data_IF_554707441727
#
_entry.id   IF_554707441727
#
_cell.length_a   1.000
_cell.length_b   1.000
_cell.length_c   1.000
_cell.angle_alpha   90.00
_cell.angle_beta   90.00
_cell.angle_gamma   90.00
#
_symmetry.space_group_name_H-M   'P 1'
#
loop_
_entity.id
_entity.type
_entity.pdbx_description
1 polymer ?
#
# COMPACT_ATOMS: atom_id res chain seq x y z
N UNK A 1 -5.66 -5.34 -8.54
CA UNK A 1 -4.31 -6.38 -9.56
C UNK A 1 -4.67 -7.79 -8.62
N UNK A 2 -4.85 -8.82 -9.51
CA UNK A 2 -5.43 -10.13 -9.02
C UNK A 2 -4.00 -10.82 -8.47
N UNK A 3 -2.99 -10.71 -7.80
CA UNK A 3 -1.80 -12.09 -7.63
C UNK A 3 -2.49 -13.60 -7.53
N UNK A 4 -3.59 -13.81 -7.18
CA UNK A 4 -4.09 -15.46 -7.31
C UNK A 4 -3.77 -16.07 -8.14
N UNK A 5 -3.09 -15.88 -9.38
CA UNK A 5 -2.12 -16.63 -10.01
C UNK A 5 -0.81 -16.97 -9.94
N UNK A 6 -0.12 -16.29 -9.24
CA UNK A 6 1.11 -16.03 -9.00
C UNK A 6 2.05 -17.19 -9.37
N UNK A 7 2.93 -17.41 -10.02
CA UNK A 7 3.50 -18.87 -10.22
C UNK A 7 5.32 -18.42 -10.39
N UNK A 8 5.75 -18.85 -9.32
CA UNK A 8 7.08 -18.62 -9.20
C UNK A 8 8.51 -19.84 -10.06
N UNK A 9 8.96 -18.81 -10.85
CA UNK A 9 9.74 -19.54 -11.89
C UNK A 9 11.45 -19.42 -11.31
N UNK A 10 11.89 -18.77 -10.86
CA UNK A 10 13.42 -18.37 -10.44
C UNK A 10 13.81 -17.69 -8.74
N UNK A 11 14.31 -17.82 -7.83
CA UNK A 11 14.58 -17.47 -7.07
C UNK A 11 15.76 -17.73 -6.44
N UNK A 12 16.23 -16.07 -6.59
CA UNK A 12 18.19 -16.08 -5.86
C UNK A 12 17.50 -15.36 -4.45
N UNK A 13 18.73 -15.54 -3.91
CA UNK A 13 18.89 -14.57 -2.90
C UNK A 13 20.21 -13.90 -2.56
N UNK A 14 20.50 -12.94 -2.06
CA UNK A 14 21.49 -11.92 -1.52
C UNK A 14 21.75 -11.58 -0.24
N UNK A 15 23.03 -11.91 0.38
CA UNK A 15 23.05 -10.88 1.58
C UNK A 15 24.12 -9.59 1.81
N UNK A 16 23.10 -8.73 2.26
CA UNK A 16 23.84 -7.18 2.67
C UNK A 16 24.50 -7.24 3.83
N UNK A 17 25.16 -7.20 4.62
CA UNK A 17 25.60 -6.71 5.72
C UNK A 17 25.50 -5.40 6.38
N UNK A 18 24.99 -5.07 7.44
CA UNK A 18 25.02 -4.19 7.42
C UNK A 18 26.49 -3.38 8.11
N UNK A 19 26.88 -2.07 7.42
CA UNK A 19 28.17 -1.42 7.32
C UNK A 19 27.77 -0.63 8.98
N UNK A 20 29.44 -1.04 9.43
CA UNK A 20 29.67 -0.02 10.76
C UNK A 20 30.60 1.36 10.76
N UNK A 21 29.72 2.07 11.47
CA UNK A 21 29.99 3.54 11.34
C UNK A 21 31.53 4.21 10.77
N UNK A 22 31.96 3.77 9.65
CA UNK A 22 33.20 4.67 9.31
C UNK A 22 34.31 3.66 9.58
N UNK A 23 34.28 2.36 10.03
CA UNK A 23 35.62 1.37 9.92
C UNK A 23 35.80 1.09 8.38
N UNK A 24 36.44 0.70 7.63
CA UNK A 24 37.21 0.82 6.60
C UNK A 24 36.99 -1.19 6.74
N UNK A 25 36.18 -1.55 7.70
CA UNK A 25 36.21 -2.93 7.74
C UNK A 25 35.21 -3.75 7.15
N UNK A 26 34.59 -2.84 6.04
CA UNK A 26 32.75 -3.26 6.33
C UNK A 26 32.61 -4.63 5.21
N UNK A 27 32.59 -5.76 5.65
CA UNK A 27 32.41 -7.16 4.57
C UNK A 27 31.82 -6.76 3.27
N UNK A 28 32.19 -7.37 2.06
CA UNK A 28 31.71 -7.04 0.92
C UNK A 28 30.39 -7.95 0.97
N UNK A 29 29.28 -7.55 0.58
CA UNK A 29 27.96 -8.31 0.52
C UNK A 29 28.53 -10.12 -0.44
N UNK A 30 27.49 -10.47 0.37
CA UNK A 30 27.10 -11.74 0.13
C UNK A 30 26.97 -11.90 -1.37
N UNK A 31 27.06 -11.74 -2.66
CA UNK A 31 26.66 -12.01 -3.97
C UNK A 31 26.19 -13.53 -4.44
N UNK A 32 25.26 -14.34 -4.64
CA UNK A 32 24.92 -15.48 -5.10
C UNK A 32 24.91 -15.44 -6.35
N UNK A 33 25.46 -16.60 -6.57
CA UNK A 33 25.54 -17.34 -8.56
C UNK A 33 24.60 -17.94 -8.87
N UNK A 34 23.96 -18.39 -8.09
CA UNK A 34 22.83 -19.81 -8.22
C UNK A 34 21.71 -19.23 -7.89
N UNK A 35 20.86 -19.74 -8.79
CA UNK A 35 18.92 -19.74 -8.30
C UNK A 35 18.85 -20.97 -7.06
N UNK A 36 18.22 -20.38 -6.48
CA UNK A 36 17.73 -21.59 -5.33
C UNK A 36 16.43 -22.27 -5.93
N UNK A 37 17.09 -23.67 -5.62
CA UNK A 37 15.85 -24.90 -5.71
C UNK A 37 15.02 -24.97 -4.71
N UNK A 38 13.60 -24.66 -4.93
CA UNK A 38 12.60 -24.23 -3.59
C UNK A 38 11.75 -26.06 -3.90
N UNK A 39 11.60 -26.78 -2.91
CA UNK A 39 10.64 -27.82 -3.14
C UNK A 39 9.00 -27.08 -3.30
N UNK A 40 8.04 -28.44 -3.38
CA UNK A 40 6.78 -27.31 -3.77
C UNK A 40 6.20 -27.18 -2.31
N UNK A 41 6.33 -27.67 -1.25
CA UNK A 41 6.07 -26.82 0.36
C UNK A 41 6.50 -25.40 0.29
N UNK A 42 7.73 -25.26 0.09
CA UNK A 42 8.59 -24.22 0.39
C UNK A 42 8.24 -23.08 -0.45
N UNK A 43 7.88 -23.47 -2.04
CA UNK A 43 7.13 -22.43 -3.14
C UNK A 43 6.15 -22.34 -2.53
N UNK A 44 4.85 -23.04 -1.79
CA UNK A 44 3.15 -23.00 -1.79
C UNK A 44 3.57 -22.02 -0.57
N UNK A 45 4.46 -22.37 0.49
CA UNK A 45 4.72 -21.49 1.43
C UNK A 45 4.83 -19.90 1.31
N UNK A 46 5.82 -19.76 0.38
CA UNK A 46 6.68 -18.40 0.32
C UNK A 46 5.41 -17.54 -0.87
N UNK A 47 4.47 -18.37 -1.72
CA UNK A 47 3.28 -17.78 -2.48
C UNK A 47 2.20 -17.45 -1.47
N UNK A 48 2.32 -18.18 -0.54
CA UNK A 48 0.91 -17.88 0.32
C UNK A 48 1.48 -16.54 1.10
N UNK A 49 3.06 -16.42 1.89
CA UNK A 49 3.55 -15.09 2.29
C UNK A 49 2.70 -14.01 1.33
N UNK A 50 3.45 -13.89 0.47
CA UNK A 50 3.36 -13.32 -0.65
C UNK A 50 2.18 -12.69 -1.40
N UNK A 51 1.26 -13.71 -0.86
CA UNK A 51 -0.61 -13.48 -1.58
C UNK A 51 -1.25 -12.60 -0.43
N UNK A 52 -0.32 -12.57 1.15
CA UNK A 52 -0.87 -12.25 2.32
C UNK A 52 -0.04 -10.23 2.35
N UNK A 53 0.35 -10.12 1.53
CA UNK A 53 1.35 -8.79 1.36
C UNK A 53 0.90 -7.65 0.37
N UNK A 54 0.51 -8.48 -0.77
CA UNK A 54 0.26 -8.06 -2.26
C UNK A 54 -1.14 -8.80 -2.87
N UNK A 55 -1.88 -9.29 -2.01
CA UNK A 55 -3.20 -9.46 -1.76
C UNK A 55 -4.46 -8.63 -1.68
N UNK A 56 -5.54 -8.80 -2.60
CA UNK A 56 -6.65 -8.05 -2.04
C UNK A 56 -6.74 -7.14 -0.69
N UNK A 57 -6.92 -7.47 0.46
CA UNK A 57 -6.43 -7.69 1.80
C UNK A 57 -5.20 -6.97 1.71
N UNK A 58 -4.38 -6.53 1.18
CA UNK A 58 -3.23 -6.51 1.58
C UNK A 58 -2.79 -4.91 1.79
N UNK A 59 -1.61 -4.54 2.58
CA UNK A 59 -1.39 -2.80 2.99
C UNK A 59 0.01 -2.76 1.71
N UNK A 60 -0.54 -2.86 0.54
CA UNK A 60 0.96 -2.75 -0.46
C UNK A 60 -0.13 -1.79 -1.18
N UNK A 61 0.11 -0.42 -1.72
CA UNK A 61 0.25 0.65 -2.39
C UNK A 61 0.54 0.35 -4.10
N UNK A 62 0.16 1.17 -5.04
CA UNK A 62 0.62 1.52 -6.42
C UNK A 62 1.87 2.65 -5.75
N UNK A 63 2.87 2.60 -6.76
CA UNK A 63 3.98 3.24 -6.76
C UNK A 63 3.98 3.83 -8.27
N UNK A 64 4.68 4.99 -8.19
CA UNK A 64 5.66 5.52 -9.64
C UNK A 64 6.79 4.69 -10.12
N UNK A 65 7.15 4.57 -11.01
CA UNK A 65 8.64 4.20 -11.30
C UNK A 65 9.16 5.53 -11.78
N UNK A 66 10.18 6.12 -10.74
CA UNK A 66 11.05 7.67 -11.30
C UNK A 66 12.04 7.70 -11.37
N UNK A 67 12.95 6.58 -11.50
CA UNK A 67 14.26 6.23 -11.71
C UNK A 67 14.32 5.51 -12.72
N UNK A 68 14.62 6.09 -13.91
CA UNK A 68 15.00 5.30 -15.38
C UNK A 68 16.35 5.36 -15.43
N UNK A 69 17.19 5.56 -14.80
CA UNK A 69 18.58 6.11 -15.05
C UNK A 69 19.17 4.79 -15.42
N UNK A 70 20.35 5.18 -16.12
CA UNK A 70 21.41 4.02 -16.49
C UNK A 70 22.20 3.38 -14.54
N UNK A 71 21.75 2.14 -14.79
CA UNK A 71 22.40 1.41 -13.28
C UNK A 71 21.33 1.57 -12.65
N UNK A 72 19.88 1.76 -12.90
CA UNK A 72 19.04 2.24 -11.75
C UNK A 72 18.36 0.73 -12.03
N UNK A 73 17.47 0.44 -10.44
CA UNK A 73 16.79 -0.88 -9.89
C UNK A 73 16.14 -1.22 -11.30
N UNK A 74 15.30 -0.48 -12.00
CA UNK A 74 14.45 -0.55 -12.71
C UNK A 74 15.03 -1.24 -14.62
N UNK A 75 16.10 -0.42 -14.69
CA UNK A 75 16.78 -0.86 -15.98
C UNK A 75 17.12 -2.35 -15.89
N UNK A 76 17.68 -2.76 -14.15
CA UNK A 76 18.35 -3.93 -13.85
C UNK A 76 17.04 -4.73 -14.23
N UNK A 77 15.76 -4.39 -13.46
CA UNK A 77 14.45 -5.57 -13.69
C UNK A 77 13.90 -5.66 -14.87
N UNK A 78 14.20 -4.60 -15.52
CA UNK A 78 13.52 -4.68 -17.01
C UNK A 78 14.61 -5.81 -18.11
N UNK A 79 16.05 -5.44 -18.03
CA UNK A 79 16.96 -6.26 -18.07
C UNK A 79 16.91 -7.85 -17.88
N UNK A 80 16.58 -7.84 -16.56
CA UNK A 80 16.03 -9.22 -15.84
C UNK A 80 15.46 -9.94 -16.74
N UNK A 81 14.43 -9.28 -17.31
CA UNK A 81 13.19 -9.86 -18.23
C UNK A 81 13.22 -10.01 -19.64
N UNK A 82 14.15 -9.24 -20.33
CA UNK A 82 14.65 -9.22 -21.47
C UNK A 82 15.26 -10.87 -22.04
N UNK A 83 15.69 -11.10 -23.28
CA UNK A 83 16.71 -12.14 -23.64
C UNK A 83 16.23 -13.53 -22.87
N UNK A 84 14.78 -14.15 -22.89
CA UNK A 84 14.24 -15.26 -22.31
C UNK A 84 14.51 -15.70 -21.06
N UNK A 85 15.20 -14.50 -20.25
CA UNK A 85 15.67 -14.15 -19.25
C UNK A 85 16.75 -14.97 -18.75
N UNK A 86 17.71 -14.99 -19.65
CA UNK A 86 19.22 -15.23 -19.35
C UNK A 86 20.32 -14.86 -18.46
N UNK A 87 19.52 -13.29 -18.67
CA UNK A 87 20.53 -12.50 -17.56
C UNK A 87 19.87 -12.70 -16.08
N UNK A 88 19.04 -13.23 -15.78
CA UNK A 88 18.21 -12.93 -14.03
C UNK A 88 19.41 -12.78 -13.19
N UNK A 89 20.42 -14.01 -13.46
CA UNK A 89 21.12 -14.06 -12.18
C UNK A 89 22.11 -12.68 -12.08
N UNK A 90 22.55 -12.21 -13.14
CA UNK A 90 23.31 -11.05 -13.36
C UNK A 90 22.94 -9.51 -13.01
N UNK A 91 21.44 -9.60 -13.51
CA UNK A 91 20.64 -8.32 -12.97
C UNK A 91 20.57 -8.03 -11.42
N UNK A 92 20.01 -9.92 -10.89
CA UNK A 92 19.59 -9.65 -9.50
C UNK A 92 21.26 -9.57 -8.59
N UNK A 93 22.39 -9.86 -9.38
CA UNK A 93 23.55 -9.24 -8.52
C UNK A 93 23.74 -8.05 -8.65
N UNK A 94 23.56 -7.38 -9.54
CA UNK A 94 23.29 -5.89 -9.75
C UNK A 94 22.43 -5.70 -9.11
N UNK A 95 21.24 -5.65 -8.78
CA UNK A 95 20.43 -5.09 -7.86
C UNK A 95 20.99 -5.25 -6.36
N UNK A 96 21.84 -6.46 -5.87
CA UNK A 96 21.96 -6.38 -4.69
C UNK A 96 23.34 -5.29 -4.54
N UNK A 97 24.01 -5.12 -5.63
CA UNK A 97 25.56 -4.26 -5.24
C UNK A 97 24.64 -3.15 -5.42
N UNK A 98 23.45 -2.97 -5.99
CA UNK A 98 23.27 -1.30 -5.76
C UNK A 98 22.62 -1.06 -4.51
N UNK A 99 22.04 -2.02 -3.92
CA UNK A 99 21.09 -2.17 -2.41
C UNK A 99 22.65 -1.97 -1.07
N UNK A 100 23.74 -2.88 -1.93
CA UNK A 100 24.62 -2.19 -0.58
C UNK A 100 25.96 -1.17 -0.75
N UNK A 101 25.82 -0.48 -1.85
CA UNK A 101 26.20 0.59 -2.11
C UNK A 101 25.32 1.77 -1.58
N UNK A 102 23.65 1.43 -1.31
CA UNK A 102 23.14 2.50 -0.92
C UNK A 102 23.40 2.11 1.07
N UNK A 103 23.43 1.24 1.19
CA UNK A 103 23.58 0.96 2.95
C UNK A 103 24.95 1.45 3.28
N UNK A 104 25.99 1.55 2.43
CA UNK A 104 27.58 1.85 2.58
C UNK A 104 27.32 3.39 2.96
N UNK A 105 26.82 4.22 2.31
CA UNK A 105 25.93 5.59 2.67
C UNK A 105 25.42 6.07 4.16
N UNK A 106 24.79 5.16 4.45
CA UNK A 106 24.16 5.21 5.78
C UNK A 106 24.20 3.54 6.84
N UNK A 107 25.31 3.87 7.37
CA UNK A 107 25.66 2.61 8.88
C UNK A 107 24.79 2.58 9.34
N UNK A 108 23.49 3.19 9.48
CA UNK A 108 22.49 3.46 10.08
C UNK A 108 21.35 2.26 10.04
N UNK A 109 21.44 1.75 8.58
CA UNK A 109 20.57 0.97 7.48
C UNK A 109 20.85 -1.00 7.88
N UNK A 110 19.89 -1.49 8.41
CA UNK A 110 20.20 -2.87 8.62
C UNK A 110 20.79 -3.38 7.70
N UNK A 111 21.34 -4.47 7.87
CA UNK A 111 21.73 -5.85 7.33
C UNK A 111 20.84 -6.81 6.59
N UNK A 112 20.60 -7.68 6.12
CA UNK A 112 19.82 -9.03 6.06
C UNK A 112 19.35 -9.32 4.59
N UNK A 113 19.04 -10.30 4.03
CA UNK A 113 18.43 -10.94 3.17
C UNK A 113 17.80 -10.46 1.81
N UNK A 114 18.46 -9.93 0.73
CA UNK A 114 18.00 -9.61 -0.36
C UNK A 114 17.26 -10.56 -1.62
N UNK A 115 15.78 -10.58 -1.71
CA UNK A 115 15.69 -11.88 -2.14
C UNK A 115 15.05 -11.51 -3.75
N UNK A 116 15.59 -12.00 -4.96
CA UNK A 116 14.93 -11.30 -6.13
C UNK A 116 14.22 -12.86 -6.99
N UNK A 117 13.05 -12.26 -7.44
CA UNK A 117 12.07 -13.84 -7.79
C UNK A 117 11.46 -13.20 -8.80
N UNK A 118 11.85 -14.06 -9.99
CA UNK A 118 11.07 -13.91 -10.60
C UNK A 118 9.67 -15.07 -11.05
N UNK A 119 8.67 -14.30 -11.58
CA UNK A 119 7.64 -14.95 -11.62
C UNK A 119 6.63 -14.29 -12.52
N UNK A 120 5.37 -15.03 -12.59
CA UNK A 120 4.30 -14.86 -13.80
C UNK A 120 3.38 -14.12 -12.52
N UNK A 121 2.01 -13.28 -13.02
CA UNK A 121 1.07 -13.24 -12.46
C UNK A 121 -0.15 -12.97 -13.55
N UNK A 122 -1.66 -12.75 -13.11
CA UNK A 122 -2.73 -13.23 -13.76
C UNK A 122 -3.06 -14.71 -14.44
N UNK A 123 -4.47 -14.26 -14.96
CA UNK A 123 -4.45 -15.32 -15.90
C UNK A 123 -3.64 -15.22 -17.15
N UNK A 124 -3.46 -14.18 -17.71
CA UNK A 124 -2.43 -13.62 -19.05
C UNK A 124 -0.72 -14.07 -18.53
N UNK A 125 -0.28 -14.45 -17.44
CA UNK A 125 0.85 -15.20 -17.28
C UNK A 125 2.08 -14.11 -17.38
N UNK A 126 1.40 -12.41 -17.15
CA UNK A 126 2.58 -11.69 -17.16
C UNK A 126 3.59 -11.57 -16.30
N UNK A 127 4.85 -11.24 -16.99
CA UNK A 127 6.29 -11.44 -16.17
C UNK A 127 6.10 -10.26 -14.90
N UNK A 128 6.72 -10.89 -14.02
CA UNK A 128 7.62 -10.08 -12.99
C UNK A 128 8.29 -10.56 -12.32
N UNK A 129 9.15 -9.51 -11.65
CA UNK A 129 10.36 -9.43 -10.92
C UNK A 129 9.67 -8.74 -9.31
N UNK A 130 10.16 -9.36 -8.37
CA UNK A 130 9.54 -9.38 -7.14
C UNK A 130 10.86 -9.70 -6.47
N UNK A 131 10.94 -8.09 -5.38
CA UNK A 131 12.47 -8.07 -4.40
C UNK A 131 11.98 -7.18 -3.76
N UNK A 132 12.48 -8.58 -2.15
CA UNK A 132 12.27 -8.94 -0.94
C UNK A 132 13.57 -8.29 -0.33
N UNK A 133 13.07 -7.29 0.78
CA UNK A 133 14.46 -6.93 1.65
C UNK A 133 13.72 -7.16 3.14
N UNK A 134 14.46 -8.37 3.89
CA UNK A 134 14.19 -9.36 5.48
C UNK A 134 15.00 -8.97 6.09
N UNK A 135 14.99 -8.17 7.11
CA UNK A 135 15.97 -7.49 7.89
C UNK A 135 16.69 -8.20 8.59
N UNK A 136 18.05 -8.72 9.11
CA UNK A 136 18.57 -9.25 9.75
C UNK A 136 18.08 -9.66 11.98
N UNK A 137 17.82 -10.73 11.65
CA UNK A 137 17.94 -10.71 13.27
C UNK A 137 18.90 -11.84 13.99
N UNK A 138 19.22 -11.08 14.90
CA UNK A 138 20.46 -11.47 15.66
C UNK A 138 21.17 -13.08 15.76
N UNK A 139 19.66 -13.82 15.68
CA UNK A 139 20.05 -15.07 15.55
C UNK A 139 20.59 -15.78 14.29
N UNK A 140 20.55 -15.30 13.26
CA UNK A 140 20.91 -15.55 11.75
C UNK A 140 22.81 -15.20 11.54
N UNK A 141 23.13 -14.42 12.25
CA UNK A 141 24.41 -14.10 11.68
C UNK A 141 25.35 -15.55 12.12
N UNK A 142 24.82 -16.34 13.02
CA UNK A 142 25.40 -17.15 14.12
C UNK A 142 25.43 -18.38 13.25
N UNK A 143 24.23 -18.52 12.12
CA UNK A 143 24.39 -19.95 11.53
C UNK A 143 24.79 -19.32 10.03
N UNK A 144 24.89 -18.03 9.38
CA UNK A 144 26.25 -18.08 8.07
C UNK A 144 27.69 -18.38 8.12
N UNK A 145 27.79 -18.14 9.15
CA UNK A 145 29.34 -17.75 10.07
C UNK A 145 29.96 -19.39 9.58
N UNK A 146 29.00 -20.74 9.83
CA UNK A 146 29.39 -21.79 9.55
C UNK A 146 29.02 -22.41 8.35
N UNK A 147 28.47 -21.92 7.45
CA UNK A 147 28.49 -22.45 6.58
C UNK A 147 28.42 -20.96 4.94
N UNK A 148 29.71 -21.09 4.95
CA UNK A 148 30.35 -19.38 3.94
C UNK A 148 30.37 -20.05 2.96
N UNK A 149 29.66 -21.28 2.28
CA UNK A 149 29.44 -22.02 0.45
C UNK A 149 28.38 -21.86 0.08
N UNK A 150 27.03 -21.77 0.68
CA UNK A 150 25.90 -21.80 0.35
C UNK A 150 24.64 -21.04 0.76
N UNK A 151 23.87 -20.16 0.62
CA UNK A 151 22.65 -19.96 1.17
C UNK A 151 21.19 -20.90 0.63
N UNK A 152 21.38 -21.80 1.49
CA UNK A 152 20.75 -22.96 1.65
C UNK A 152 19.55 -22.60 1.36
N UNK A 153 18.59 -23.33 1.37
CA UNK A 153 16.87 -23.91 1.81
C UNK A 153 17.05 -23.89 2.72
N UNK A 154 17.71 -24.07 4.10
CA UNK A 154 17.40 -24.33 5.01
C UNK A 154 17.20 -22.36 5.59
N UNK A 155 18.02 -21.73 5.27
CA UNK A 155 18.41 -20.24 5.68
C UNK A 155 17.14 -19.82 5.45
N UNK A 156 16.23 -19.76 4.36
CA UNK A 156 15.50 -19.54 3.67
C UNK A 156 13.99 -20.02 4.59
N UNK A 157 14.41 -21.33 5.28
CA UNK A 157 12.97 -21.67 5.38
C UNK A 157 12.60 -21.52 7.24
N UNK A 158 14.33 -21.05 7.35
CA UNK A 158 14.10 -20.28 9.17
C UNK A 158 13.66 -19.17 8.91
N UNK A 159 13.85 -18.17 8.12
CA UNK A 159 13.72 -16.62 7.34
C UNK A 159 12.50 -16.15 7.43
N UNK A 160 12.06 -17.42 5.93
CA UNK A 160 10.84 -17.01 5.64
C UNK A 160 9.35 -17.82 5.82
N UNK A 161 9.55 -19.21 6.62
CA UNK A 161 9.22 -19.97 5.97
C UNK A 161 8.33 -20.09 7.51
N UNK A 162 8.95 -19.54 8.53
CA UNK A 162 8.82 -19.45 10.10
C UNK A 162 7.23 -19.24 10.12
N UNK A 163 6.20 -19.27 11.23
CA UNK A 163 4.87 -18.73 11.23
C UNK A 163 5.76 -16.82 11.72
N UNK A 164 6.43 -16.66 12.21
CA UNK A 164 6.67 -15.41 13.30
C UNK A 164 7.62 -14.86 12.14
N UNK A 165 7.77 -15.16 11.34
CA UNK A 165 8.90 -14.32 10.17
C UNK A 165 8.09 -13.25 9.52
N UNK A 166 8.69 -11.52 9.83
CA UNK A 166 7.44 -10.88 8.67
C UNK A 166 8.37 -10.90 7.58
N UNK A 167 7.68 -10.54 6.51
CA UNK A 167 8.12 -9.52 5.42
C UNK A 167 8.53 -8.59 5.18
N UNK A 168 9.26 -8.38 5.59
CA UNK A 168 9.46 -6.56 6.17
C UNK A 168 9.37 -5.29 4.93
N UNK A 169 10.13 -5.66 3.66
CA UNK A 169 9.60 -4.65 2.62
C UNK A 169 9.65 -5.17 1.62
N UNK A 170 8.26 -5.40 0.34
CA UNK A 170 8.49 -6.09 -1.12
C UNK A 170 8.08 -4.83 -1.81
N UNK A 171 8.83 -5.03 -3.07
CA UNK A 171 8.52 -4.52 -4.08
C UNK A 171 8.72 -5.30 -5.42
N UNK A 172 7.23 -4.67 -6.32
CA UNK A 172 6.60 -5.70 -7.13
C UNK A 172 6.74 -4.77 -8.21
N UNK A 173 7.54 -5.27 -9.38
CA UNK A 173 7.63 -4.75 -11.31
C UNK A 173 6.89 -5.74 -11.99
N UNK A 174 5.90 -5.56 -12.50
CA UNK A 174 4.70 -6.33 -13.07
C UNK A 174 4.96 -5.60 -14.91
N UNK A 175 5.11 -6.42 -15.84
CA UNK A 175 5.55 -6.08 -17.02
C UNK A 175 3.73 -6.48 -17.50
N UNK A 176 3.16 -5.06 -18.19
CA UNK A 176 1.93 -4.90 -18.32
C UNK A 176 1.32 -5.65 -20.08
N UNK A 177 2.67 -5.28 -21.00
CA UNK A 177 2.43 -6.40 -22.12
C UNK A 177 3.69 -6.97 -22.90
N UNK A 178 3.55 -7.90 -23.44
CA UNK A 178 4.82 -8.31 -24.09
C UNK A 178 5.27 -7.66 -25.04
N UNK A 179 4.70 -6.31 -25.57
CA UNK A 179 5.39 -5.72 -26.64
C UNK A 179 6.30 -5.46 -26.59
N UNK A 180 7.41 -5.04 -27.03
CA UNK A 180 8.88 -4.07 -26.53
C UNK A 180 9.65 -3.28 -27.48
N UNK A 181 8.14 -2.17 -28.36
CA UNK A 181 8.34 -1.01 -29.22
C UNK A 181 8.89 0.08 -28.56
N UNK A 182 9.17 -0.12 -27.45
CA UNK A 182 10.00 1.29 -26.69
C UNK A 182 11.45 1.19 -26.45
N UNK A 183 12.27 2.05 -27.20
CA UNK A 183 13.64 2.21 -26.67
C UNK A 183 13.95 3.21 -25.66
N UNK A 184 13.32 4.15 -25.20
CA UNK A 184 13.62 4.59 -24.27
C UNK A 184 13.08 3.92 -22.35
N UNK A 185 13.95 3.94 -21.50
CA UNK A 185 13.56 3.38 -20.31
C UNK A 185 12.43 4.59 -19.49
N UNK A 186 12.20 5.53 -19.94
CA UNK A 186 11.10 6.35 -19.49
C UNK A 186 9.57 5.66 -19.90
N UNK A 187 9.72 5.94 -21.33
CA UNK A 187 8.61 5.07 -22.11
C UNK A 187 8.12 3.01 -21.93
N UNK A 188 9.22 2.52 -21.49
CA UNK A 188 9.18 1.30 -20.81
C UNK A 188 8.59 1.49 -19.52
N UNK A 189 8.85 2.10 -18.73
CA UNK A 189 8.33 2.51 -17.26
C UNK A 189 7.15 2.38 -17.53
N UNK A 190 6.59 3.32 -18.41
CA UNK A 190 5.10 2.97 -18.57
C UNK A 190 4.05 1.43 -18.53
N UNK A 191 4.60 1.00 -18.94
CA UNK A 191 4.27 -0.20 -19.58
C UNK A 191 4.65 -1.29 -18.24
N UNK A 192 4.86 -0.75 -17.29
CA UNK A 192 5.18 -1.17 -15.93
C UNK A 192 3.71 -1.07 -14.74
N UNK A 193 3.69 -1.57 -14.19
CA UNK A 193 2.96 -1.59 -12.58
C UNK A 193 3.80 -1.86 -11.68
N UNK A 194 4.71 -0.93 -10.58
CA UNK A 194 4.96 -0.97 -9.46
C UNK A 194 3.87 -0.82 -8.69
N UNK A 195 4.49 -2.05 -7.56
CA UNK A 195 3.60 -2.13 -6.33
C UNK A 195 4.52 -1.84 -5.25
N UNK A 196 4.68 -1.33 -3.55
CA UNK A 196 5.37 -1.46 -3.07
C UNK A 196 5.00 -2.03 -1.56
N UNK A 197 5.21 -2.66 -0.52
CA UNK A 197 4.80 -3.39 0.80
C UNK A 197 5.93 -2.87 1.71
N UNK A 198 5.68 -1.92 2.55
CA UNK A 198 5.94 -1.88 3.98
C UNK A 198 5.19 -1.82 5.09
N UNK A 199 5.22 -2.77 6.21
CA UNK A 199 4.40 -2.45 7.43
C UNK A 199 4.62 -1.40 7.74
N UNK A 200 5.87 -0.56 7.62
CA UNK A 200 5.47 0.77 8.17
C UNK A 200 5.30 2.16 7.52
N UNK A 201 5.34 1.93 5.94
CA UNK A 201 4.58 2.66 5.58
C UNK A 201 2.75 3.17 5.86
N UNK A 202 2.18 2.44 5.86
CA UNK A 202 0.78 2.34 6.07
C UNK A 202 0.58 2.89 7.56
N UNK A 203 1.44 3.13 8.62
CA UNK A 203 1.43 3.75 9.70
C UNK A 203 1.76 5.30 9.77
N UNK A 204 2.91 5.75 9.47
CA UNK A 204 3.51 6.58 9.13
C UNK A 204 4.11 7.00 7.97
N UNK A 205 4.19 7.84 6.68
CA UNK A 205 4.76 7.82 5.71
C UNK A 205 6.12 8.22 6.01
N UNK A 206 6.42 9.29 7.25
CA UNK A 206 7.91 9.81 7.49
C UNK A 206 9.03 8.09 8.34
N UNK A 207 7.96 7.28 8.89
CA UNK A 207 8.56 6.15 9.03
C UNK A 207 8.67 5.11 8.01
N UNK A 208 8.22 5.57 7.08
CA UNK A 208 8.27 4.95 5.45
C UNK A 208 10.30 4.24 5.56
N UNK A 209 10.54 3.46 4.92
CA UNK A 209 11.95 2.74 4.76
C UNK A 209 12.31 3.78 3.21
N UNK A 210 12.46 5.20 3.43
CA UNK A 210 12.85 5.94 1.95
C UNK A 210 13.73 5.51 1.41
N UNK A 211 15.31 4.87 2.02
CA UNK A 211 15.95 4.35 1.17
C UNK A 211 15.37 3.09 0.23
N UNK A 212 14.59 2.27 0.56
CA UNK A 212 14.36 1.37 0.21
C UNK A 212 13.41 1.61 -0.96
N UNK A 213 12.39 2.46 -0.99
CA UNK A 213 11.65 2.26 -2.05
C UNK A 213 11.64 3.79 -2.93
N UNK A 214 12.17 4.32 -2.73
CA UNK A 214 13.09 5.94 -3.44
C UNK A 214 14.41 5.50 -3.82
N UNK A 215 14.94 5.45 -2.89
CA UNK A 215 17.39 5.52 -3.09
C UNK A 215 17.15 4.17 -3.81
N UNK A 216 16.74 3.37 -3.44
CA UNK A 216 17.26 1.53 -3.98
C UNK A 216 16.51 1.07 -4.84
N UNK A 217 14.64 1.09 -4.82
CA UNK A 217 14.07 0.89 -6.28
C UNK A 217 13.40 1.59 -7.67
N UNK A 218 13.62 2.72 -6.49
CA UNK A 218 13.56 4.00 -7.92
C UNK A 218 12.37 4.37 -7.65
N UNK A 219 11.44 4.60 -6.98
CA UNK A 219 10.22 4.33 -6.68
C UNK A 219 9.38 6.11 -6.21
N UNK A 220 8.61 6.50 -6.58
CA UNK A 220 7.89 7.70 -6.01
C UNK A 220 6.67 7.75 -6.11
N UNK A 221 6.12 8.51 -4.64
CA UNK A 221 4.40 8.33 -4.59
C UNK A 221 3.82 9.06 -5.47
N UNK A 222 2.93 8.44 -6.01
CA UNK A 222 1.63 8.43 -6.80
C UNK A 222 1.37 9.88 -6.70
N UNK A 223 1.50 11.11 -8.27
CA UNK A 223 0.95 12.33 -7.51
C UNK A 223 -0.74 12.49 -7.31
N UNK A 224 -1.52 11.28 -8.06
CA UNK A 224 -2.75 11.39 -8.17
C UNK A 224 -3.72 11.18 -6.72
N UNK A 225 -2.92 10.49 -5.57
CA UNK A 225 -3.42 9.74 -4.41
C UNK A 225 -4.34 11.32 -3.78
N UNK A 226 -4.13 12.39 -3.95
CA UNK A 226 -5.37 13.68 -3.80
C UNK A 226 -7.22 12.93 -4.63
N UNK A 227 -6.29 13.00 -5.81
CA UNK A 227 -7.64 12.74 -6.93
C UNK A 227 -8.17 11.72 -6.39
N UNK A 228 -7.65 10.34 -6.13
CA UNK A 228 -8.25 8.90 -5.73
C UNK A 228 -8.76 8.99 -4.19
N UNK A 229 -8.16 9.77 -3.34
CA UNK A 229 -9.07 9.97 -2.30
C UNK A 229 -9.94 10.85 -2.42
N UNK A 230 -10.24 12.00 -3.04
CA UNK A 230 -11.94 12.83 -3.57
C UNK A 230 -12.32 11.77 -4.03
N UNK A 231 -12.14 11.15 -4.79
CA UNK A 231 -12.71 10.17 -5.88
C UNK A 231 -13.55 8.46 -5.15
N UNK A 232 -12.27 8.56 -4.40
CA UNK A 232 -12.87 7.24 -2.92
C UNK A 232 -14.29 7.71 -2.16
N UNK A 233 -14.12 9.08 -1.47
CA UNK A 233 -14.71 9.92 -0.84
C UNK A 233 -16.36 10.06 -1.70
N UNK A 234 -16.15 10.38 -2.73
CA UNK A 234 -17.68 10.82 -3.61
C UNK A 234 -17.85 9.35 -4.03
N UNK A 235 -17.67 8.21 -4.69
CA UNK A 235 -18.09 7.59 -5.01
C UNK A 235 -18.73 6.60 -4.00
N UNK A 236 -17.92 6.25 -2.89
CA UNK A 236 -18.49 5.81 -1.55
C UNK A 236 -19.69 6.23 -1.21
N UNK A 237 -19.39 7.48 -0.92
CA UNK A 237 -20.61 8.33 -0.45
C UNK A 237 -22.15 8.45 -1.32
N UNK A 238 -21.67 8.30 -2.68
CA UNK A 238 -22.51 8.14 -3.48
C UNK A 238 -23.11 6.65 -3.71
N UNK A 239 -22.82 5.26 -3.49
CA UNK A 239 -23.17 4.27 -2.98
C UNK A 239 -23.90 4.37 -1.75
N UNK A 240 -23.56 4.77 -0.64
CA UNK A 240 -24.06 4.65 0.83
C UNK A 240 -25.59 5.19 0.57
N UNK A 241 -25.45 6.25 -0.07
CA UNK A 241 -26.68 7.19 -0.61
C UNK A 241 -27.74 6.52 -1.17
N UNK A 242 -27.28 5.15 -2.50
CA UNK A 242 -28.08 4.52 -3.04
C UNK A 242 -28.69 3.59 -2.62
N UNK A 243 -27.98 3.05 -1.42
CA UNK A 243 -27.98 1.74 -0.63
C UNK A 243 -29.74 1.54 -0.46
N UNK A 244 -30.34 0.40 -0.49
CA UNK A 244 -31.62 0.40 -0.03
C UNK A 244 -31.89 0.13 1.49
N UNK A 245 -31.19 0.82 2.45
CA UNK A 245 -31.63 0.64 3.64
C UNK A 245 -31.61 1.89 4.67
N UNK A 246 -32.07 2.02 6.25
CA UNK A 246 -32.95 2.55 6.84
C UNK A 246 -31.59 3.92 6.91
N UNK A 247 -32.34 5.20 7.25
CA UNK A 247 -31.79 6.20 6.86
C UNK A 247 -30.72 6.70 7.53
N UNK A 248 -30.82 5.73 9.35
CA UNK A 248 -29.98 5.39 10.50
C UNK A 248 -28.29 5.15 9.71
N UNK A 249 -28.73 3.66 9.02
CA UNK A 249 -27.77 3.35 8.64
C UNK A 249 -26.91 3.96 7.47
N UNK A 250 -27.66 4.67 6.88
CA UNK A 250 -26.48 5.63 5.65
C UNK A 250 -26.14 6.47 6.76
N UNK A 251 -26.73 7.24 7.96
CA UNK A 251 -25.92 8.73 8.38
C UNK A 251 -24.37 7.66 9.28
N UNK A 252 -24.90 6.37 9.76
CA UNK A 252 -23.82 5.62 10.51
C UNK A 252 -22.34 5.07 9.44
N UNK A 253 -22.75 5.02 8.34
CA UNK A 253 -21.38 4.63 7.35
C UNK A 253 -21.03 5.76 6.62
N UNK A 254 -21.86 6.96 6.46
CA UNK A 254 -21.27 8.49 5.97
C UNK A 254 -20.35 8.84 7.36
N UNK A 255 -20.77 8.28 8.34
CA UNK A 255 -19.92 8.81 9.67
C UNK A 255 -18.65 8.29 10.22
N UNK A 256 -18.82 6.72 9.69
CA UNK A 256 -17.58 5.82 9.62
C UNK A 256 -16.30 5.87 8.58
N UNK A 257 -17.05 6.54 7.29
CA UNK A 257 -16.30 7.24 6.11
C UNK A 257 -15.83 8.62 6.59
N UNK A 258 -16.37 9.51 6.98
CA UNK A 258 -15.88 10.45 7.64
C UNK A 258 -14.42 10.18 8.58
N UNK A 259 -15.10 9.16 9.57
CA UNK A 259 -13.98 8.81 10.55
C UNK A 259 -12.51 8.22 9.66
N UNK A 260 -12.76 7.31 8.89
CA UNK A 260 -11.51 6.69 8.30
C UNK A 260 -10.78 8.21 7.17
N UNK A 261 -11.40 8.88 6.77
CA UNK A 261 -10.66 10.19 6.31
C UNK A 261 -10.15 11.24 7.06
N UNK A 262 -10.70 11.46 8.21
CA UNK A 262 -10.50 12.24 8.83
C UNK A 262 -9.70 12.15 10.56
N UNK A 263 -10.08 10.99 10.99
CA UNK A 263 -9.79 10.78 12.08
C UNK A 263 -8.59 9.71 12.78
N UNK A 264 -8.95 8.75 11.80
CA UNK A 264 -8.18 7.65 11.73
C UNK A 264 -6.60 8.12 11.07
N UNK A 265 -5.69 7.68 11.86
CA UNK A 265 -4.52 8.34 11.86
C UNK A 265 -3.13 7.49 10.47
N UNK A 266 -3.57 6.34 10.06
CA UNK A 266 -3.29 5.78 8.54
C UNK A 266 -3.17 6.30 7.56
N UNK A 267 -1.97 6.73 7.22
CA UNK A 267 -1.14 7.28 5.82
C UNK A 267 -1.77 6.82 4.60
N UNK A 268 -2.89 5.39 4.73
CA UNK A 268 -3.11 4.63 3.35
C UNK A 268 -4.98 4.49 3.56
N UNK A 269 -5.72 4.62 2.40
CA UNK A 269 -7.38 3.94 3.08
C UNK A 269 -7.56 3.28 1.62
N UNK A 270 -8.35 2.12 1.93
CA UNK A 270 -8.64 1.22 0.74
C UNK A 270 -10.40 0.88 0.52
N UNK A 271 -10.64 0.81 -0.66
CA UNK A 271 -11.82 0.54 -0.66
C UNK A 271 -12.18 -1.06 -0.16
N UNK A 272 -11.36 -1.59 -0.26
CA UNK A 272 -11.66 -3.12 0.19
C UNK A 272 -11.78 -3.17 1.63
N UNK A 273 -10.86 -2.68 2.83
CA UNK A 273 -10.58 -2.55 4.02
C UNK A 273 -12.09 -1.50 4.75
N UNK A 274 -12.31 -0.58 4.17
CA UNK A 274 -13.75 -0.13 3.99
C UNK A 274 -14.71 -0.86 4.43
N UNK A 275 -14.82 -1.78 3.27
CA UNK A 275 -16.03 -2.65 2.96
C UNK A 275 -15.84 -3.84 3.97
N UNK A 276 -14.83 -4.83 4.30
CA UNK A 276 -14.74 -4.93 5.36
C UNK A 276 -15.26 -4.99 6.72
N UNK A 277 -15.05 -3.59 7.09
CA UNK A 277 -15.18 -3.31 8.10
C UNK A 277 -16.59 -2.53 8.26
N UNK A 278 -17.37 -2.33 7.30
CA UNK A 278 -18.20 -1.70 7.54
C UNK A 278 -19.63 -2.06 6.79
N UNK A 279 -19.38 -3.29 6.19
CA UNK A 279 -20.57 -3.22 4.73
C UNK A 279 -20.53 -5.31 4.92
N UNK A 280 -21.82 -5.33 5.07
CA UNK A 280 -21.98 -6.67 5.24
C UNK A 280 -21.66 -7.77 3.85
N UNK A 281 -21.71 -8.90 4.34
CA UNK A 281 -20.98 -9.95 3.09
C UNK A 281 -21.34 -9.46 1.76
N UNK A 282 -22.95 -9.60 1.69
CA UNK A 282 -23.53 -9.30 0.00
C UNK A 282 -23.77 -7.89 -0.42
N UNK A 283 -23.21 -6.73 0.55
CA UNK A 283 -22.94 -5.61 0.48
C UNK A 283 -21.43 -5.43 -0.65
N UNK A 284 -20.47 -5.81 0.15
CA UNK A 284 -18.73 -5.52 0.35
C UNK A 284 -19.02 -5.89 -1.68
N UNK A 285 -19.47 -7.11 -1.86
CA UNK A 285 -18.99 -7.66 -3.42
C UNK A 285 -19.72 -6.40 -4.01
N UNK A 286 -20.99 -6.41 -4.44
CA UNK A 286 -21.94 -4.87 -4.78
C UNK A 286 -20.62 -3.62 -4.73
N UNK A 287 -20.54 -3.03 -3.62
CA UNK A 287 -19.45 -1.83 -3.39
C UNK A 287 -17.96 -1.86 -4.03
N UNK A 288 -16.99 -3.08 -3.88
CA UNK A 288 -15.95 -3.62 -4.51
C UNK A 288 -16.39 -3.30 -6.08
N UNK A 289 -17.51 -4.17 -6.94
CA UNK A 289 -17.35 -4.05 -7.93
C UNK A 289 -17.79 -2.16 -8.65
N UNK A 290 -18.83 -1.84 -7.98
CA UNK A 290 -18.58 -0.29 -8.03
C UNK A 290 -17.61 0.90 -8.33
N UNK A 291 -16.63 0.43 -7.40
CA UNK A 291 -15.37 1.11 -7.39
C UNK A 291 -14.46 0.79 -8.21
N UNK A 292 -14.41 -0.64 -8.36
CA UNK A 292 -13.69 -0.76 -9.63
C UNK A 292 -14.46 -0.55 -11.25
N UNK A 293 -15.97 -0.52 -11.42
CA UNK A 293 -16.05 0.54 -12.31
C UNK A 293 -16.19 2.31 -12.32
N UNK A 294 -15.67 2.91 -11.04
CA UNK A 294 -15.37 4.04 -10.49
C UNK A 294 -13.98 4.49 -11.03
N UNK A 295 -13.00 3.27 -11.66
CA UNK A 295 -11.50 3.17 -12.10
C UNK A 295 -10.60 3.46 -10.79
N UNK A 296 -11.00 3.03 -9.52
CA UNK A 296 -10.24 2.93 -8.29
C UNK A 296 -9.78 2.08 -7.87
N UNK A 297 -8.45 1.96 -7.69
CA UNK A 297 -7.36 0.47 -7.19
C UNK A 297 -8.03 -0.38 -6.11
N UNK A 298 -7.71 -1.54 -6.23
CA UNK A 298 -8.45 -2.29 -5.43
C UNK A 298 -7.35 -2.69 -4.17
N UNK A 299 -6.29 -1.81 -4.45
CA UNK A 299 -5.35 -1.96 -3.43
C UNK A 299 -4.83 -1.06 -2.37
N UNK A 300 -4.13 -0.52 -1.54
CA UNK A 300 -4.06 0.98 -0.25
C UNK A 300 -3.75 2.11 -1.34
N UNK A 301 -4.62 2.93 -1.28
CA UNK A 301 -4.62 4.22 -1.77
C UNK A 301 -3.75 5.27 -0.58
N UNK A 302 -2.98 5.80 -1.10
CA UNK A 302 -2.42 7.09 -0.44
C UNK A 302 -3.29 8.18 -0.11
N UNK A 303 -3.69 8.22 1.12
CA UNK A 303 -4.50 9.54 1.94
C UNK A 303 -3.71 10.67 1.91
N UNK A 304 -4.78 11.42 1.06
CA UNK A 304 -4.80 13.05 0.98
C UNK A 304 -5.71 13.68 1.08
N UNK A 305 -6.52 14.04 2.01
CA UNK A 305 -7.39 15.07 1.73
C UNK A 305 -7.59 16.46 1.53
N UNK A 306 -6.68 16.50 1.07
CA UNK A 306 -6.41 18.57 0.79
C UNK A 306 -7.86 18.39 -0.33
N UNK A 307 -7.86 17.92 -1.23
CA UNK A 307 -9.47 18.04 -1.97
C UNK A 307 -10.55 17.82 -1.45
N UNK A 308 -10.57 17.60 -0.16
CA UNK A 308 -11.75 17.18 -0.14
C UNK A 308 -11.95 17.78 1.79
N UNK A 309 -11.06 18.71 1.75
CA UNK A 309 -10.93 19.44 3.17
C UNK A 309 -11.71 20.23 3.92
N UNK A 310 -12.71 20.38 3.08
CA UNK A 310 -14.09 21.42 3.05
C UNK A 310 -15.24 20.41 3.31
N UNK A 311 -15.37 19.37 2.40
CA UNK A 311 -16.02 17.94 2.75
C UNK A 311 -15.91 17.72 4.42
N UNK A 312 -15.06 17.15 4.69
CA UNK A 312 -14.85 17.07 5.61
C UNK A 312 -14.92 17.94 7.17
N UNK A 313 -15.66 19.39 7.02
CA UNK A 313 -15.69 20.17 8.08
C UNK A 313 -17.27 19.57 8.40
N UNK A 314 -17.62 19.83 9.95
CA UNK A 314 -18.75 19.23 10.25
C UNK A 314 -18.34 20.45 10.86
N UNK A 315 -19.59 21.60 10.95
CA UNK A 315 -20.37 22.28 11.96
C UNK A 315 -20.91 21.73 13.25
N UNK A 316 -20.53 22.08 13.84
CA UNK A 316 -20.75 21.82 15.69
C UNK A 316 -21.11 22.72 16.21
N UNK A 317 -22.41 22.76 16.44
CA UNK A 317 -23.24 23.26 17.75
C UNK A 317 -23.85 23.01 18.73
N UNK A 318 -23.54 23.36 20.11
CA UNK A 318 -23.57 22.91 21.10
C UNK A 318 -24.53 24.15 22.20
N UNK A 319 -25.41 23.50 22.81
CA UNK A 319 -26.38 24.59 23.29
C UNK A 319 -26.26 24.08 25.01
N UNK A 320 -26.71 24.72 25.96
CA UNK A 320 -26.39 25.02 27.26
C UNK A 320 -27.05 23.94 28.04
N UNK A 321 -28.07 23.24 27.16
CA UNK A 321 -28.73 21.89 28.25
C UNK A 321 -27.75 20.97 27.56
N UNK A 322 -26.90 20.32 27.15
CA UNK A 322 -26.16 19.42 26.38
C UNK A 322 -26.81 18.88 25.28
N UNK A 323 -27.60 19.69 24.44
CA UNK A 323 -27.77 19.48 23.25
C UNK A 323 -26.88 19.14 22.29
N UNK A 324 -26.11 18.59 21.36
CA UNK A 324 -25.31 18.86 20.29
C UNK A 324 -26.05 18.40 18.87
N UNK A 325 -25.58 19.54 17.86
CA UNK A 325 -26.00 19.27 16.53
C UNK A 325 -25.15 19.24 15.52
N UNK A 326 -25.28 18.20 14.66
CA UNK A 326 -23.72 17.99 13.82
C UNK A 326 -24.34 18.53 12.34
N UNK A 327 -23.69 19.37 11.51
CA UNK A 327 -24.50 19.11 10.10
C UNK A 327 -23.11 19.12 9.10
N UNK A 328 -22.95 18.84 8.12
CA UNK A 328 -21.88 19.00 7.20
C UNK A 328 -21.35 20.40 6.42
N UNK A 329 -20.74 20.87 6.65
CA UNK A 329 -20.33 22.33 6.46
C UNK A 329 -20.70 22.80 5.15
N UNK A 330 -20.96 22.09 4.39
CA UNK A 330 -21.11 22.72 2.71
C UNK A 330 -23.04 22.76 2.42
N UNK A 331 -23.40 22.47 3.09
CA UNK A 331 -25.07 22.50 3.26
C UNK A 331 -25.46 23.46 4.58
N UNK A 332 -25.92 24.99 3.80
CA UNK A 332 -27.21 25.67 4.90
C UNK A 332 -27.99 25.01 5.89
N UNK A 333 -27.85 23.37 6.08
CA UNK A 333 -28.84 22.69 6.52
C UNK A 333 -29.17 22.85 8.08
N UNK A 334 -28.47 23.70 8.61
CA UNK A 334 -29.01 24.19 9.99
C UNK A 334 -29.23 26.03 9.82
N UNK A 335 -30.29 26.27 9.98
CA UNK A 335 -30.48 27.84 10.25
C UNK A 335 -30.98 28.21 11.12
N UNK A 336 -30.99 29.17 12.03
CA UNK A 336 -30.90 29.95 13.11
C UNK A 336 -31.62 30.90 12.91
N UNK A 337 -33.06 30.68 13.60
CA UNK A 337 -34.50 31.41 13.01
C UNK A 337 -34.21 32.90 13.43
N UNK A 338 -34.36 33.90 13.60
CA UNK A 338 -34.38 35.22 14.34
C UNK A 338 -35.94 35.51 13.96
N UNK A 339 -37.02 35.30 14.56
CA UNK A 339 -38.30 35.66 14.55
C UNK A 339 -38.82 36.96 15.17
N UNK A 340 -39.47 37.67 14.50
CA UNK A 340 -39.90 39.31 15.21
C UNK A 340 -41.35 38.54 15.80
N UNK A 341 -41.62 37.66 15.78
CA UNK A 341 -43.30 36.94 15.79
C UNK A 341 -43.00 36.19 16.81
N UNK A 342 -44.50 36.51 17.90
CA UNK A 342 -44.48 35.85 19.51
C UNK A 342 -44.75 34.35 18.78
N UNK A 343 -44.28 33.40 19.31
CA UNK A 343 -44.71 31.54 18.89
C UNK A 343 -44.98 31.47 20.30
N UNK A 344 -46.02 31.19 20.48
CA UNK A 344 -46.71 30.81 21.98
C UNK A 344 -46.10 29.75 22.69
N UNK A 345 -45.94 29.98 23.32
CA UNK A 345 -44.85 28.97 24.91
C UNK A 345 -43.80 28.81 24.40
N UNK A 346 -42.48 29.42 23.50
CA UNK A 346 -41.19 29.49 23.45
C UNK A 346 -40.66 30.83 24.87
N UNK A 347 -40.10 30.12 25.59
CA UNK A 347 -39.03 31.52 26.56
C UNK A 347 -37.93 31.36 25.73
N UNK A 348 -37.87 33.03 25.27
CA UNK A 348 -36.59 33.04 23.80
C UNK A 348 -35.65 33.45 24.70
N UNK A 349 -35.63 33.80 26.24
CA UNK A 349 -34.06 33.74 26.40
C UNK A 349 -33.34 32.43 27.20
N UNK A 350 -34.66 31.31 26.93
CA UNK A 350 -33.92 30.04 27.11
C UNK A 350 -34.35 29.25 26.08
N UNK A 351 -34.63 29.81 25.13
CA UNK A 351 -34.41 29.04 23.85
C UNK A 351 -34.32 29.28 22.50
N UNK A 352 -33.53 28.66 21.70
CA UNK A 352 -33.12 28.92 20.91
C UNK A 352 -33.36 27.83 19.25
N UNK A 353 -34.38 28.60 18.29
CA UNK A 353 -35.02 27.92 17.07
C UNK A 353 -34.34 28.06 15.68
N UNK A 354 -34.05 26.93 15.38
CA UNK A 354 -33.57 26.42 14.50
C UNK A 354 -34.39 25.57 13.45
N UNK A 355 -34.04 26.05 11.85
CA UNK A 355 -34.60 25.09 10.86
C UNK A 355 -33.91 24.16 10.40
N UNK A 356 -33.80 22.92 10.67
CA UNK A 356 -33.07 21.99 9.98
C UNK A 356 -33.92 21.45 8.67
N UNK A 357 -33.36 22.12 7.23
CA UNK A 357 -33.63 21.59 5.92
C UNK A 357 -33.77 20.63 5.55
N UNK A 358 -34.68 19.38 5.66
CA UNK A 358 -34.82 18.12 5.62
C UNK A 358 -36.07 17.58 5.87
N UNK A 359 -35.98 16.29 5.84
CA UNK A 359 -37.20 15.72 6.60
C UNK A 359 -37.01 14.49 7.31
N UNK A 360 -37.53 15.22 8.72
CA UNK A 360 -37.49 14.23 9.94
C UNK A 360 -37.25 12.69 9.30
N UNK A 361 -36.21 11.55 8.94
CA UNK A 361 -36.61 10.40 8.81
C UNK A 361 -36.89 9.24 10.03
N UNK A 362 -37.54 9.23 10.51
CA UNK A 362 -38.30 8.51 11.74
C UNK A 362 -37.43 8.68 13.29
N UNK A 363 -37.89 9.03 14.25
CA UNK A 363 -37.14 8.30 15.34
C UNK A 363 -37.25 7.23 15.87
#
# INVERSE_FOLDING_TARGET
MNFENLKIKKVISHFIYQYADHTETSSPPFISKNVITLNDFAKKTLINRLLRVLGRDSKSIKMQISDTSIESCFEYINKALLNNRKDFILQSQNIANRLANIQKKDGRLPGGLLIVIYATVTKSDLDCIIVIKAEEQSAFQKKMVKNKNSLSLNLLNDLFLTPQSKLYKVGVFIKKSMTNDFTKLEEIAQNFTAILYDSNFTKDLKSAAKYFYHSFLGLSIPEDGKVLTRNLYIQTSDFINKMDISQEKKVDLQNALYIELKTNTSSTISTTTFAKNYLDDDTQNKYIDAMKEANLPDIEILKDTSLIKDMLKLRCYYFSNGVKITSPSENDSVEFISTDEEIPKIDREKSTLICIKGVLSKQ
#
